data_IF_898908902728
#
_entry.id   IF_898908902728
#
_cell.length_a   1.000
_cell.length_b   1.000
_cell.length_c   1.000
_cell.angle_alpha   90.00
_cell.angle_beta   90.00
_cell.angle_gamma   90.00
#
_symmetry.space_group_name_H-M   'P 1'
#
loop_
_entity.id
_entity.type
_entity.pdbx_description
1 polymer ?
#
# COMPACT_ATOMS: atom_id res chain seq x y z
N UNK A 1 -0.22 5.84 25.84
CA UNK A 1 0.90 5.41 24.92
C UNK A 1 1.18 4.32 25.33
N UNK A 2 1.25 3.35 24.53
CA UNK A 2 2.15 2.21 24.19
C UNK A 2 2.25 1.68 22.49
N UNK A 3 3.39 1.94 22.01
CA UNK A 3 2.95 1.45 21.00
C UNK A 3 4.29 0.31 20.71
N UNK A 4 3.87 -0.80 20.80
CA UNK A 4 5.02 -1.93 21.11
C UNK A 4 5.00 -2.10 19.71
N UNK A 5 6.52 -2.75 19.45
CA UNK A 5 7.45 -2.70 18.82
C UNK A 5 6.92 -4.02 17.62
N UNK A 6 6.26 -4.54 17.70
CA UNK A 6 5.88 -6.09 16.89
C UNK A 6 4.27 -5.64 16.32
N UNK A 7 3.80 -4.32 15.88
CA UNK A 7 2.57 -4.39 15.24
C UNK A 7 3.02 -5.20 14.20
N UNK A 8 2.33 -5.70 13.05
CA UNK A 8 2.65 -5.38 11.77
C UNK A 8 2.57 -4.12 10.87
N UNK A 9 3.27 -3.79 10.21
CA UNK A 9 3.07 -2.96 9.75
C UNK A 9 2.47 -2.25 8.54
N UNK A 10 1.66 -1.31 8.85
CA UNK A 10 0.25 -1.13 8.08
C UNK A 10 0.65 -0.15 6.63
N UNK A 11 -0.03 0.24 6.09
CA UNK A 11 -0.41 0.99 4.94
C UNK A 11 -0.19 2.42 5.27
N UNK A 12 -1.02 2.54 6.24
CA UNK A 12 -0.92 4.00 7.16
C UNK A 12 0.39 4.42 7.68
N UNK A 13 0.39 3.20 8.12
CA UNK A 13 1.84 3.62 9.66
C UNK A 13 2.89 4.14 7.82
N UNK A 14 3.06 3.26 7.05
CA UNK A 14 4.12 2.93 6.10
C UNK A 14 4.19 4.23 5.44
N UNK A 15 2.78 4.81 4.97
CA UNK A 15 2.70 6.03 4.52
C UNK A 15 3.43 7.33 5.31
N UNK A 16 3.04 7.43 6.56
CA UNK A 16 3.50 8.16 7.27
C UNK A 16 5.15 8.34 7.83
N UNK A 17 5.23 7.14 7.60
CA UNK A 17 7.11 7.17 7.75
C UNK A 17 7.48 7.36 6.02
N UNK A 18 7.11 7.67 5.19
CA UNK A 18 7.65 7.98 3.94
C UNK A 18 7.47 9.43 3.92
N UNK A 19 6.62 10.11 4.54
CA UNK A 19 6.44 11.45 4.74
C UNK A 19 7.34 11.92 5.76
N UNK A 20 8.25 11.00 7.11
CA UNK A 20 8.76 11.80 7.69
C UNK A 20 10.51 11.53 6.67
N UNK A 21 10.57 10.30 6.16
CA UNK A 21 11.40 10.60 5.06
C UNK A 21 12.15 11.40 4.18
N UNK A 22 10.96 11.78 3.51
CA UNK A 22 10.89 13.41 2.41
C UNK A 22 10.88 14.56 3.92
N UNK A 23 10.61 14.68 4.64
CA UNK A 23 10.75 15.88 5.49
C UNK A 23 12.01 15.86 6.11
N UNK A 24 13.11 14.64 5.90
CA UNK A 24 14.09 14.73 6.70
C UNK A 24 14.84 14.93 5.24
N UNK A 25 14.75 14.19 4.46
CA UNK A 25 15.79 14.53 3.10
C UNK A 25 15.08 15.78 2.66
N UNK A 26 14.30 16.60 2.47
CA UNK A 26 13.94 18.08 2.20
C UNK A 26 14.56 19.01 3.18
N UNK A 27 15.20 18.59 4.25
CA UNK A 27 15.70 19.21 5.08
C UNK A 27 17.24 19.74 4.66
N UNK A 28 17.71 18.95 3.61
CA UNK A 28 18.76 18.85 3.13
C UNK A 28 20.62 18.67 4.18
N UNK A 29 19.98 18.76 5.55
CA UNK A 29 20.75 18.04 7.06
C UNK A 29 21.41 17.26 6.73
N UNK A 30 20.82 15.73 5.96
CA UNK A 30 21.27 14.36 5.97
C UNK A 30 22.24 14.48 4.83
N UNK A 31 23.26 13.89 5.56
CA UNK A 31 24.51 13.52 5.18
C UNK A 31 24.24 12.34 4.61
N UNK A 32 25.13 12.03 3.43
CA UNK A 32 25.26 11.02 2.27
C UNK A 32 25.11 9.38 2.54
N UNK A 33 25.19 9.35 4.01
CA UNK A 33 25.37 7.67 4.29
C UNK A 33 23.84 7.73 4.47
N UNK A 34 23.56 8.71 5.62
CA UNK A 34 21.75 8.97 5.97
C UNK A 34 20.82 8.66 4.78
N UNK A 35 21.14 9.74 3.76
CA UNK A 35 20.75 9.74 2.44
C UNK A 35 19.98 8.35 1.60
N UNK A 36 21.50 7.81 1.51
CA UNK A 36 21.22 6.10 0.87
C UNK A 36 20.36 5.32 1.67
N UNK A 37 20.32 5.60 3.22
CA UNK A 37 19.41 4.99 4.09
C UNK A 37 17.82 4.93 3.80
N UNK A 38 17.88 6.31 4.12
CA UNK A 38 16.54 6.79 3.63
C UNK A 38 16.16 6.14 2.49
N UNK A 39 16.77 6.35 1.60
CA UNK A 39 16.23 6.58 -0.29
C UNK A 39 15.83 4.77 -0.18
N UNK A 40 16.65 4.09 0.30
CA UNK A 40 16.28 2.45 0.55
C UNK A 40 14.94 2.61 1.27
N UNK A 41 14.91 2.69 2.54
CA UNK A 41 14.03 2.70 3.19
C UNK A 41 12.92 3.38 2.43
N UNK A 42 12.65 4.33 2.20
CA UNK A 42 11.62 4.99 1.07
C UNK A 42 11.20 4.01 0.08
N UNK A 43 11.91 3.33 -0.44
CA UNK A 43 11.64 2.98 -1.90
C UNK A 43 11.18 1.41 -1.01
N UNK A 44 11.53 0.75 -0.18
CA UNK A 44 10.92 -0.41 0.59
C UNK A 44 9.72 -0.59 0.79
N UNK A 45 9.38 0.82 1.58
CA UNK A 45 8.24 1.27 2.19
C UNK A 45 6.98 1.28 0.69
N UNK A 46 7.43 2.28 -0.07
CA UNK A 46 6.32 2.47 -1.59
C UNK A 46 6.37 0.91 -2.35
N UNK A 47 7.03 -0.07 -2.31
CA UNK A 47 7.12 -1.02 -3.15
C UNK A 47 5.84 -1.47 -2.27
N UNK A 48 5.64 -1.40 -0.61
CA UNK A 48 4.86 -1.91 -0.02
C UNK A 48 3.35 -1.80 0.25
N UNK A 49 3.60 0.26 -0.04
CA UNK A 49 1.71 0.48 -0.53
C UNK A 49 1.46 0.15 -1.81
N UNK A 50 2.51 -0.03 -2.69
CA UNK A 50 2.32 -0.39 -4.25
C UNK A 50 1.11 -2.31 -4.06
N UNK A 51 2.14 -2.60 -3.47
CA UNK A 51 1.69 -4.33 -3.37
C UNK A 51 0.05 -4.62 -2.10
N UNK A 52 0.04 -3.26 -0.98
CA UNK A 52 -1.25 -3.26 -0.85
C UNK A 52 -2.12 -3.15 -1.64
N UNK A 53 -2.15 -1.69 -2.18
CA UNK A 53 -3.11 -1.35 -3.40
C UNK A 53 -3.63 -2.43 -4.46
N UNK A 54 -2.62 -2.92 -4.76
CA UNK A 54 -2.82 -4.08 -6.14
C UNK A 54 -3.97 -5.15 -5.30
N UNK A 55 -3.34 -5.42 -3.98
CA UNK A 55 -4.47 -7.22 -3.26
C UNK A 55 -5.96 -6.35 -3.47
N UNK A 56 -6.23 -4.88 -2.72
CA UNK A 56 -6.98 -4.38 -2.87
C UNK A 56 -7.76 -4.51 -4.19
N UNK A 57 -7.24 -4.03 -5.09
CA UNK A 57 -7.75 -3.98 -6.72
C UNK A 57 -8.38 -5.15 -6.90
N UNK A 58 -7.13 -5.83 -7.15
CA UNK A 58 -7.47 -7.45 -7.83
C UNK A 58 -8.78 -7.60 -6.84
N UNK A 59 -8.64 -7.79 -5.66
CA UNK A 59 -10.20 -8.24 -4.80
C UNK A 59 -11.48 -7.55 -5.68
N UNK A 60 -11.50 -6.02 -5.84
CA UNK A 60 -12.50 -5.30 -6.39
C UNK A 60 -13.17 -6.02 -7.86
N UNK A 61 -11.68 -6.11 -8.55
CA UNK A 61 -11.72 -7.32 -9.89
C UNK A 61 -12.46 -8.35 -9.99
N UNK A 62 -12.14 -9.18 -9.02
CA UNK A 62 -12.84 -10.31 -8.75
C UNK A 62 -14.38 -10.23 -8.46
N UNK A 63 -15.12 -9.32 -7.34
CA UNK A 63 -16.29 -9.43 -7.07
C UNK A 63 -16.81 -8.24 -8.20
N UNK A 64 -16.51 -8.10 -9.03
CA UNK A 64 -16.94 -7.05 -10.16
C UNK A 64 -16.99 -7.98 -11.35
N UNK A 65 -16.56 -9.23 -11.60
CA UNK A 65 -16.71 -10.33 -12.66
C UNK A 65 -18.00 -11.30 -11.91
N UNK A 66 -17.78 -11.59 -10.62
CA UNK A 66 -18.31 -12.40 -9.77
C UNK A 66 -20.14 -12.05 -10.07
N UNK A 67 -20.35 -10.37 -10.22
CA UNK A 67 -21.32 -9.80 -10.46
C UNK A 67 -21.46 -9.75 -11.82
N UNK A 68 -20.97 -9.75 -13.04
CA UNK A 68 -21.37 -10.10 -14.15
C UNK A 68 -21.34 -11.08 -14.39
N UNK A 69 -21.32 -12.33 -13.60
CA UNK A 69 -21.57 -13.65 -13.71
C UNK A 69 -23.07 -14.22 -13.27
N UNK A 70 -23.61 -13.73 -12.01
CA UNK A 70 -24.65 -13.91 -11.66
C UNK A 70 -25.55 -12.86 -12.83
N UNK A 71 -25.39 -12.06 -13.20
CA UNK A 71 -26.39 -11.24 -14.34
C UNK A 71 -26.42 -12.25 -15.34
N UNK A 72 -25.51 -12.58 -15.84
CA UNK A 72 -25.30 -13.47 -17.57
C UNK A 72 -26.10 -14.56 -16.97
N UNK A 73 -26.03 -15.55 -15.92
CA UNK A 73 -26.72 -16.75 -15.44
C UNK A 73 -27.99 -16.06 -15.29
N UNK A 74 -28.82 -15.39 -14.27
CA UNK A 74 -29.92 -14.82 -14.59
C UNK A 74 -30.65 -14.50 -15.69
N UNK A 75 -29.91 -13.65 -16.46
CA UNK A 75 -30.46 -13.43 -18.07
C UNK A 75 -30.61 -14.66 -18.91
N UNK A 76 -29.98 -15.82 -18.84
CA UNK A 76 -30.26 -17.20 -19.50
C UNK A 76 -31.04 -18.31 -18.94
N UNK A 77 -31.51 -17.85 -17.84
CA UNK A 77 -32.60 -18.64 -17.05
C UNK A 77 -33.91 -17.94 -17.55
N UNK A 78 -34.53 -17.37 -18.95
CA UNK A 78 -35.56 -17.00 -18.74
C UNK A 78 -35.94 -18.10 -19.83
N UNK A 79 -37.12 -18.50 -19.60
CA UNK A 79 -38.23 -19.77 -20.37
C UNK A 79 -38.30 -19.46 -21.39
#
# INVERSE_FOLDING_TARGET
MSADPASPRTYESAVARIEEIIRRLDSGEAGLRETLALVKEGRDLVEYCAAELEAVSHGLEELRLDDLVARLEGAGQRP
#
